data_IF_715808571583
#
_entry.id   IF_715808571583
#
_cell.length_a   1.000
_cell.length_b   1.000
_cell.length_c   1.000
_cell.angle_alpha   90.00
_cell.angle_beta   90.00
_cell.angle_gamma   90.00
#
_symmetry.space_group_name_H-M   'P 1'
#
loop_
_entity.id
_entity.type
_entity.pdbx_description
1 polymer ?
#
# COMPACT_ATOMS: atom_id res chain seq x y z
N UNK A 1 -2.98 -22.26 52.85
CA UNK A 1 -4.40 -21.81 53.41
C UNK A 1 -5.20 -22.08 54.44
N UNK A 2 -5.27 -21.24 55.70
CA UNK A 2 -5.99 -21.72 56.85
C UNK A 2 -7.68 -22.55 56.62
N UNK A 3 -8.40 -23.88 57.59
CA UNK A 3 -9.64 -24.27 57.26
C UNK A 3 -10.23 -23.04 58.04
N UNK A 4 -11.31 -22.85 57.31
CA UNK A 4 -12.34 -22.30 58.18
C UNK A 4 -13.36 -23.36 58.77
N UNK A 5 -13.92 -22.57 60.05
CA UNK A 5 -14.93 -23.36 61.22
C UNK A 5 -15.38 -22.66 61.43
N UNK A 6 -16.72 -23.09 61.58
CA UNK A 6 -18.05 -22.11 62.20
C UNK A 6 -18.08 -22.45 63.57
N UNK A 7 -18.26 -20.80 64.38
CA UNK A 7 -18.13 -20.85 66.10
C UNK A 7 -19.86 -20.08 65.98
N UNK A 8 -20.36 -20.78 67.04
CA UNK A 8 -21.40 -20.55 67.58
C UNK A 8 -21.39 -20.07 68.33
N UNK A 9 -22.27 -19.00 69.48
CA UNK A 9 -22.51 -17.98 70.23
C UNK A 9 -24.12 -18.16 70.52
N UNK A 10 -24.58 -18.94 71.55
CA UNK A 10 -25.90 -18.90 72.11
C UNK A 10 -25.90 -18.01 73.09
N UNK A 11 -26.85 -17.39 73.07
CA UNK A 11 -27.25 -16.53 74.34
C UNK A 11 -29.08 -16.98 74.52
N UNK A 12 -29.04 -17.01 76.03
CA UNK A 12 -30.56 -17.05 76.35
C UNK A 12 -31.10 -16.02 77.20
N UNK A 13 -32.08 -15.15 76.90
CA UNK A 13 -32.80 -13.94 77.70
C UNK A 13 -33.84 -13.79 77.82
N UNK A 14 -34.56 -13.24 78.53
CA UNK A 14 -36.01 -12.94 78.78
C UNK A 14 -36.10 -11.88 77.41
N UNK A 15 -37.94 -12.26 77.49
CA UNK A 15 -38.21 -11.89 76.06
C UNK A 15 -38.83 -10.25 75.90
N UNK A 16 -37.99 -9.67 74.76
CA UNK A 16 -37.69 -8.12 74.80
C UNK A 16 -36.98 -7.48 75.77
N UNK A 17 -35.93 -7.88 75.94
CA UNK A 17 -34.31 -7.72 76.72
C UNK A 17 -33.50 -6.96 75.91
N UNK A 18 -33.58 -5.66 75.87
CA UNK A 18 -32.55 -4.70 74.35
C UNK A 18 -31.32 -5.42 75.01
N UNK A 19 -30.18 -5.27 74.39
CA UNK A 19 -29.23 -6.03 74.45
C UNK A 19 -27.99 -5.72 73.33
N UNK A 20 -26.92 -5.93 73.37
CA UNK A 20 -25.83 -5.46 72.23
C UNK A 20 -24.66 -6.84 72.64
N UNK A 21 -24.12 -7.37 71.99
CA UNK A 21 -22.80 -7.72 71.65
C UNK A 21 -21.58 -6.89 71.54
N UNK A 22 -20.96 -6.26 72.45
CA UNK A 22 -19.37 -5.64 72.33
C UNK A 22 -18.78 -6.49 71.12
N UNK A 23 -19.13 -5.75 69.90
CA UNK A 23 -18.74 -5.92 68.83
C UNK A 23 -16.90 -5.70 69.13
N UNK A 24 -15.68 -6.26 69.29
CA UNK A 24 -14.56 -6.27 69.17
C UNK A 24 -14.60 -5.84 67.66
N UNK A 25 -14.73 -4.48 67.04
CA UNK A 25 -14.00 -3.76 65.48
C UNK A 25 -12.89 -4.37 65.06
N UNK A 26 -12.43 -4.99 65.35
CA UNK A 26 -11.16 -6.12 64.90
C UNK A 26 -11.37 -7.39 64.30
N UNK A 27 -10.75 -7.80 62.79
CA UNK A 27 -11.24 -8.71 62.22
C UNK A 27 -10.12 -9.73 62.80
N UNK A 28 -9.73 -9.90 64.05
CA UNK A 28 -8.52 -10.74 64.65
C UNK A 28 -9.44 -11.03 66.07
N UNK A 29 -9.69 -11.95 66.63
CA UNK A 29 -9.97 -12.90 67.80
C UNK A 29 -9.14 -12.54 68.72
N UNK A 30 -7.97 -13.60 67.96
CA UNK A 30 -6.10 -13.83 68.74
C UNK A 30 -5.62 -13.46 67.51
N UNK A 31 -4.42 -13.03 68.12
CA UNK A 31 -3.07 -12.75 66.96
C UNK A 31 -2.67 -13.83 65.53
N UNK A 32 -3.50 -14.97 65.83
CA UNK A 32 -3.76 -16.44 64.67
C UNK A 32 -4.94 -16.76 64.42
N UNK A 33 -6.42 -16.08 65.02
CA UNK A 33 -7.14 -16.82 64.43
C UNK A 33 -8.08 -15.13 64.21
N UNK A 34 -8.77 -15.21 62.87
CA UNK A 34 -9.17 -14.04 62.26
C UNK A 34 -10.74 -14.48 61.59
N UNK A 35 -11.80 -13.42 62.19
CA UNK A 35 -12.97 -13.64 61.86
C UNK A 35 -13.37 -13.11 60.39
N UNK A 36 -13.90 -13.93 59.56
CA UNK A 36 -13.97 -14.25 58.18
C UNK A 36 -15.52 -13.60 57.60
N UNK A 37 -16.11 -13.62 58.63
CA UNK A 37 -17.91 -13.02 58.67
C UNK A 37 -18.54 -13.77 59.71
N UNK A 38 -19.38 -12.74 59.54
CA UNK A 38 -20.82 -13.05 60.96
C UNK A 38 -21.73 -13.17 60.03
N UNK A 39 -22.34 -14.41 60.06
CA UNK A 39 -23.74 -14.45 59.46
C UNK A 39 -24.88 -13.62 60.46
N UNK A 40 -25.84 -13.98 59.66
CA UNK A 40 -27.56 -12.88 60.16
C UNK A 40 -27.61 -14.34 61.76
N UNK A 41 -28.01 -12.64 62.65
CA UNK A 41 -27.89 -13.78 63.89
C UNK A 41 -29.93 -14.21 64.04
N UNK A 42 -30.06 -15.62 64.50
CA UNK A 42 -31.40 -15.63 64.26
C UNK A 42 -32.05 -16.00 65.75
N UNK A 43 -32.94 -15.57 65.89
CA UNK A 43 -33.76 -15.76 67.45
C UNK A 43 -34.99 -16.25 67.47
N UNK A 44 -34.85 -16.95 68.57
CA UNK A 44 -36.11 -18.17 68.25
C UNK A 44 -36.28 -18.48 69.84
N UNK A 45 -38.22 -18.28 70.01
CA UNK A 45 -38.42 -18.65 71.03
C UNK A 45 -38.43 -20.16 71.66
N UNK A 46 -38.05 -19.97 73.15
CA UNK A 46 -37.64 -21.08 73.56
C UNK A 46 -39.06 -21.48 74.92
N UNK A 47 -39.93 -20.64 75.04
CA UNK A 47 -40.96 -20.71 75.63
C UNK A 47 -40.74 -19.90 77.67
N UNK A 48 -41.44 -20.08 78.11
CA UNK A 48 -41.34 -19.13 79.70
C UNK A 48 -40.79 -17.93 79.58
N UNK A 49 -41.03 -16.93 78.56
CA UNK A 49 -40.83 -15.47 78.65
C UNK A 49 -39.55 -15.51 78.06
N UNK A 50 -38.36 -16.36 77.89
CA UNK A 50 -37.43 -16.52 77.43
C UNK A 50 -37.18 -17.00 75.61
N UNK A 51 -35.75 -15.96 75.07
CA UNK A 51 -35.71 -16.11 73.67
C UNK A 51 -34.04 -16.65 73.74
N UNK A 52 -34.09 -17.45 72.63
CA UNK A 52 -32.57 -17.98 72.49
C UNK A 52 -31.80 -17.12 71.20
N UNK A 53 -30.68 -15.98 71.44
CA UNK A 53 -30.14 -15.73 69.77
C UNK A 53 -28.99 -16.41 69.79
N UNK A 54 -29.02 -16.79 68.62
CA UNK A 54 -27.65 -17.73 67.78
C UNK A 54 -27.10 -16.77 66.75
N UNK A 55 -25.59 -17.14 67.30
CA UNK A 55 -24.78 -15.69 66.56
C UNK A 55 -23.62 -16.96 66.08
N UNK A 56 -23.38 -17.03 64.69
CA UNK A 56 -22.52 -18.12 63.92
C UNK A 56 -21.46 -17.06 63.09
N UNK A 57 -20.09 -17.65 63.45
CA UNK A 57 -19.34 -16.85 63.08
C UNK A 57 -17.87 -17.61 62.54
N UNK A 58 -17.80 -17.18 61.03
CA UNK A 58 -17.12 -17.89 60.25
C UNK A 58 -15.33 -17.43 60.87
N UNK A 59 -14.81 -18.22 61.54
CA UNK A 59 -13.07 -18.18 62.03
C UNK A 59 -12.37 -18.66 60.71
N UNK A 60 -10.64 -18.06 60.94
CA UNK A 60 -10.13 -19.23 60.32
C UNK A 60 -8.41 -18.87 60.68
N UNK A 61 -7.55 -19.95 61.43
CA UNK A 61 -6.58 -19.83 61.36
C UNK A 61 -5.28 -20.42 60.80
N UNK A 62 -4.34 -19.18 60.99
CA UNK A 62 -3.47 -19.22 59.85
C UNK A 62 -2.12 -20.41 59.98
N UNK A 63 -2.12 -21.23 61.38
CA UNK A 63 -1.29 -21.91 61.80
C UNK A 63 -1.88 -22.73 62.89
N UNK A 64 -0.78 -23.86 63.05
CA UNK A 64 -1.04 -25.28 63.84
C UNK A 64 -0.94 -24.81 65.39
N UNK A 65 -1.99 -25.08 66.55
CA UNK A 65 -1.38 -24.48 67.70
C UNK A 65 -2.76 -24.65 68.60
N UNK A 66 -2.80 -25.08 69.74
CA UNK A 66 -3.86 -24.58 70.69
C UNK A 66 -4.33 -22.89 70.95
N UNK A 67 -5.50 -22.58 70.46
CA UNK A 67 -5.64 -21.33 70.71
C UNK A 67 -6.73 -20.95 71.61
N UNK A 68 -6.17 -19.76 73.13
CA UNK A 68 -7.53 -19.62 73.39
C UNK A 68 -8.03 -18.51 73.01
N UNK A 69 -9.60 -18.92 72.79
CA UNK A 69 -10.93 -17.75 71.91
C UNK A 69 -10.96 -16.40 73.41
N UNK A 70 -10.91 -15.60 73.11
CA UNK A 70 -11.23 -14.40 74.21
C UNK A 70 -13.42 -14.76 74.32
N UNK A 71 -13.51 -14.25 75.63
CA UNK A 71 -14.65 -14.61 75.79
C UNK A 71 -15.44 -13.14 75.05
N UNK A 72 -16.62 -13.90 74.62
CA UNK A 72 -17.63 -12.89 73.65
C UNK A 72 -18.48 -12.30 74.64
N UNK A 73 -18.45 -10.68 74.94
CA UNK A 73 -19.14 -9.88 76.15
C UNK A 73 -20.78 -9.12 75.29
N UNK A 74 -21.93 -9.84 76.08
CA UNK A 74 -22.97 -8.85 75.96
C UNK A 74 -22.94 -7.89 76.94
N UNK A 75 -23.77 -7.21 76.35
CA UNK A 75 -24.37 -5.76 77.53
C UNK A 75 -26.04 -5.60 77.73
N UNK A 76 -26.58 -6.26 78.88
CA UNK A 76 -27.99 -5.92 78.61
C UNK A 76 -28.66 -5.11 80.43
N UNK A 77 -29.47 -4.31 79.94
CA UNK A 77 -30.57 -3.80 80.82
C UNK A 77 -29.14 -3.47 81.86
N UNK A 78 -27.83 -2.79 81.65
CA UNK A 78 -26.77 -2.57 82.80
C UNK A 78 -26.19 -3.18 82.88
N UNK A 79 -26.18 -4.34 83.08
CA UNK A 79 -24.96 -5.79 82.82
C UNK A 79 -24.35 -6.36 82.30
N UNK A 80 -23.58 -6.93 82.12
CA UNK A 80 -22.14 -7.14 81.64
C UNK A 80 -22.00 -8.54 81.56
N UNK A 81 -22.69 -9.63 80.77
CA UNK A 81 -22.16 -11.09 80.63
C UNK A 81 -21.20 -11.26 79.82
N UNK A 82 -20.47 -12.14 80.01
CA UNK A 82 -19.01 -13.33 79.14
C UNK A 82 -19.20 -14.25 79.37
N UNK A 83 -19.24 -14.88 77.65
CA UNK A 83 -19.46 -16.35 77.50
C UNK A 83 -17.90 -16.79 77.84
N UNK A 84 -18.44 -18.47 78.14
CA UNK A 84 -17.55 -19.14 78.63
C UNK A 84 -16.19 -19.35 77.77
N UNK A 85 -14.97 -19.53 78.06
CA UNK A 85 -13.80 -19.36 77.75
C UNK A 85 -13.77 -21.10 76.77
N UNK A 86 -13.29 -20.49 75.10
CA UNK A 86 -13.07 -22.05 74.47
C UNK A 86 -11.69 -21.74 73.48
N UNK A 87 -11.13 -22.98 73.54
CA UNK A 87 -10.47 -23.51 73.60
C UNK A 87 -10.28 -24.03 72.04
N UNK A 88 -9.50 -23.46 70.85
CA UNK A 88 -9.56 -23.83 69.11
C UNK A 88 -8.11 -24.72 69.34
N UNK A 89 -8.55 -26.56 68.77
CA UNK A 89 -7.15 -26.82 68.31
C UNK A 89 -6.70 -26.75 67.42
N UNK A 90 -6.16 -26.44 66.29
CA UNK A 90 -5.73 -26.65 64.95
C UNK A 90 -4.83 -27.32 64.35
N UNK A 91 -5.47 -29.19 63.92
CA UNK A 91 -4.48 -29.85 64.08
C UNK A 91 -3.42 -29.68 62.45
N UNK A 92 -2.30 -29.65 62.91
CA UNK A 92 -1.09 -29.75 61.66
C UNK A 92 -1.57 -30.54 60.46
N UNK A 93 -1.48 -31.05 59.44
CA UNK A 93 -2.03 -31.33 58.33
C UNK A 93 -0.42 -32.41 58.52
N UNK A 94 -0.36 -33.91 58.55
CA UNK A 94 0.30 -34.84 58.40
C UNK A 94 1.03 -34.57 57.21
N UNK A 95 2.10 -34.51 56.97
CA UNK A 95 3.24 -34.30 56.00
C UNK A 95 3.37 -35.48 55.45
N UNK A 96 2.41 -36.56 55.59
CA UNK A 96 2.67 -37.99 54.87
C UNK A 96 1.80 -38.41 53.52
N UNK A 97 1.16 -36.82 52.86
CA UNK A 97 0.59 -37.10 51.38
C UNK A 97 1.34 -36.30 50.45
N UNK A 98 2.76 -35.53 51.36
CA UNK A 98 4.18 -34.59 50.08
C UNK A 98 4.72 -35.51 49.50
N UNK A 99 4.38 -37.40 49.04
CA UNK A 99 4.88 -38.29 47.92
C UNK A 99 4.79 -37.69 46.81
N UNK A 100 4.63 -36.45 46.31
CA UNK A 100 3.99 -36.08 45.16
C UNK A 100 4.57 -34.57 45.03
N UNK A 101 5.97 -34.87 45.44
CA UNK A 101 6.50 -33.03 45.17
C UNK A 101 5.98 -32.79 44.02
N UNK A 102 5.16 -32.04 43.08
CA UNK A 102 5.43 -31.68 41.70
C UNK A 102 6.36 -31.36 41.63
N UNK A 103 7.37 -31.33 40.95
CA UNK A 103 8.23 -30.76 40.67
C UNK A 103 8.30 -29.82 40.22
N UNK A 104 8.61 -28.31 40.30
CA UNK A 104 8.26 -27.13 39.94
C UNK A 104 8.50 -26.99 38.06
N UNK A 105 7.38 -26.97 37.59
CA UNK A 105 7.13 -27.16 36.20
C UNK A 105 8.27 -26.45 35.65
N UNK A 106 9.40 -26.99 34.84
CA UNK A 106 10.52 -26.74 34.53
C UNK A 106 10.91 -25.59 33.41
N UNK A 107 11.57 -25.08 33.56
CA UNK A 107 11.43 -23.22 33.01
C UNK A 107 10.87 -23.44 31.35
N UNK A 108 9.83 -23.08 31.36
CA UNK A 108 9.48 -22.82 30.18
C UNK A 108 10.45 -21.72 29.46
N UNK A 109 11.22 -22.19 28.36
CA UNK A 109 12.31 -20.96 27.97
C UNK A 109 11.17 -20.14 27.48
N UNK A 110 12.02 -18.85 27.75
CA UNK A 110 11.37 -17.83 27.36
C UNK A 110 10.76 -17.78 25.64
N UNK A 111 10.04 -17.04 25.01
CA UNK A 111 9.69 -17.66 23.74
C UNK A 111 10.55 -16.21 23.05
N UNK A 112 11.49 -16.72 22.94
CA UNK A 112 12.72 -16.18 21.85
C UNK A 112 12.34 -15.96 20.70
N UNK A 113 12.27 -14.18 20.33
CA UNK A 113 11.95 -14.14 19.00
C UNK A 113 13.42 -13.48 18.36
N UNK A 114 13.44 -13.69 17.17
CA UNK A 114 14.64 -13.37 16.19
C UNK A 114 15.14 -12.27 16.63
N UNK A 115 14.52 -11.15 16.77
CA UNK A 115 14.78 -9.70 17.50
C UNK A 115 15.93 -9.95 18.84
N UNK A 116 15.64 -10.76 19.53
CA UNK A 116 16.18 -11.19 21.00
C UNK A 116 17.64 -11.49 20.87
N UNK A 117 18.41 -12.00 19.94
CA UNK A 117 19.51 -12.14 19.27
C UNK A 117 20.16 -11.28 18.70
N UNK A 118 19.60 -10.36 18.10
CA UNK A 118 20.19 -8.80 17.85
C UNK A 118 21.11 -8.48 19.41
N UNK A 119 22.05 -7.23 19.22
CA UNK A 119 22.46 -6.55 20.12
C UNK A 119 21.83 -5.59 20.16
N UNK A 120 21.52 -4.69 21.50
CA UNK A 120 20.83 -3.71 21.83
C UNK A 120 21.05 -2.83 20.64
N UNK A 121 21.57 -2.42 20.48
CA UNK A 121 22.10 -1.08 19.84
C UNK A 121 21.37 -1.35 18.00
N UNK A 122 21.14 -2.19 17.26
CA UNK A 122 20.32 -2.82 16.80
C UNK A 122 19.21 -2.50 16.58
N UNK A 123 18.18 -2.94 17.75
CA UNK A 123 16.95 -3.15 17.98
C UNK A 123 17.17 -1.80 18.16
N UNK A 124 17.38 -0.84 19.19
CA UNK A 124 17.31 0.52 20.08
C UNK A 124 17.32 1.57 18.28
N UNK A 125 18.15 1.23 17.79
CA UNK A 125 18.62 2.42 16.38
C UNK A 125 18.21 1.66 14.97
N UNK A 126 17.60 0.79 14.85
CA UNK A 126 16.94 0.22 13.61
C UNK A 126 15.82 1.29 12.70
N UNK A 127 15.38 2.44 13.47
CA UNK A 127 15.18 3.63 12.36
C UNK A 127 16.07 4.07 11.97
N UNK A 128 17.48 4.51 12.59
CA UNK A 128 18.37 5.11 11.71
C UNK A 128 18.63 4.46 10.31
N UNK A 129 18.67 3.10 10.16
CA UNK A 129 19.85 2.07 9.07
C UNK A 129 17.94 1.62 8.15
N UNK A 130 17.17 2.44 8.62
CA UNK A 130 15.58 2.26 8.05
C UNK A 130 16.01 3.89 7.13
N UNK A 131 16.27 4.88 7.87
CA UNK A 131 16.69 5.91 6.73
C UNK A 131 18.16 6.23 6.05
N UNK A 132 18.86 5.38 6.67
CA UNK A 132 20.19 5.63 5.86
C UNK A 132 19.60 5.09 4.58
N UNK A 133 18.55 3.44 4.04
CA UNK A 133 18.38 2.89 3.47
C UNK A 133 17.33 3.82 2.81
N UNK A 134 16.31 4.48 3.07
CA UNK A 134 15.74 5.32 2.39
C UNK A 134 16.52 5.90 1.85
N UNK A 135 17.26 6.71 2.61
CA UNK A 135 18.32 7.86 1.69
C UNK A 135 19.16 7.24 0.41
N UNK A 136 19.76 5.83 0.67
CA UNK A 136 20.64 5.25 -0.59
C UNK A 136 19.41 4.76 -1.71
N UNK A 137 18.21 4.78 -1.17
CA UNK A 137 17.27 4.09 -2.25
C UNK A 137 16.93 5.87 -3.02
N UNK A 138 16.57 6.79 -2.22
CA UNK A 138 16.50 7.75 -3.31
C UNK A 138 17.27 8.44 -4.16
N UNK A 139 18.49 8.35 -3.49
CA UNK A 139 19.89 8.44 -4.57
C UNK A 139 20.48 7.88 -5.99
N UNK A 140 19.54 6.53 -5.31
CA UNK A 140 19.77 5.59 -6.63
C UNK A 140 18.74 5.73 -7.51
N UNK A 141 17.26 5.76 -7.23
CA UNK A 141 16.37 6.67 -7.83
C UNK A 141 16.61 7.93 -8.89
N UNK A 142 17.00 8.79 -7.86
CA UNK A 142 17.28 10.17 -8.47
C UNK A 142 18.50 9.74 -9.76
N UNK A 143 19.71 8.85 -9.16
CA UNK A 143 20.83 8.72 -10.88
C UNK A 143 20.04 7.95 -11.67
N UNK A 144 19.58 6.82 -11.23
CA UNK A 144 18.75 6.41 -12.45
C UNK A 144 17.83 7.08 -13.56
N UNK A 145 16.96 7.86 -13.02
CA UNK A 145 16.28 9.01 -13.25
C UNK A 145 17.24 10.17 -14.55
N UNK A 146 18.28 10.27 -13.53
CA UNK A 146 18.69 11.37 -14.74
C UNK A 146 19.77 10.58 -15.52
N UNK A 147 20.25 9.52 -15.59
CA UNK A 147 20.66 8.34 -16.60
C UNK A 147 20.14 8.10 -17.58
N UNK A 148 18.66 7.78 -17.19
CA UNK A 148 17.32 7.90 -17.76
C UNK A 148 17.40 9.17 -18.85
N UNK A 149 17.54 9.76 -18.19
CA UNK A 149 17.23 11.83 -19.09
C UNK A 149 18.70 11.83 -19.87
N UNK A 150 19.91 11.21 -19.59
CA UNK A 150 20.98 11.73 -20.52
C UNK A 150 21.10 10.53 -21.75
N UNK A 151 20.93 9.50 -21.20
CA UNK A 151 20.71 8.43 -22.44
C UNK A 151 19.24 8.51 -23.44
N UNK A 152 18.35 9.23 -23.00
CA UNK A 152 17.09 9.25 -23.61
C UNK A 152 17.46 10.39 -24.40
N UNK A 153 18.67 11.06 -24.17
CA UNK A 153 19.17 12.70 -25.30
C UNK A 153 19.62 12.20 -25.52
N UNK A 154 20.54 10.81 -26.09
CA UNK A 154 21.65 10.47 -26.83
C UNK A 154 21.06 9.27 -27.81
N UNK A 155 19.69 8.88 -27.65
CA UNK A 155 19.15 8.25 -28.85
C UNK A 155 19.50 8.62 -30.08
N UNK A 156 20.43 8.06 -30.57
CA UNK A 156 20.77 8.74 -32.48
C UNK A 156 19.09 8.72 -32.91
N UNK A 157 18.79 10.24 -33.34
CA UNK A 157 17.42 10.78 -34.27
C UNK A 157 17.74 9.46 -35.06
N UNK A 158 16.56 8.76 -34.74
CA UNK A 158 16.29 7.53 -36.42
C UNK A 158 16.05 9.10 -37.40
N UNK A 159 17.08 8.45 -38.54
CA UNK A 159 17.41 8.64 -39.83
C UNK A 159 16.00 9.09 -40.29
N UNK A 160 15.74 10.25 -40.77
CA UNK A 160 14.37 10.50 -41.41
C UNK A 160 14.24 9.84 -42.47
N UNK A 161 13.19 8.91 -42.34
CA UNK A 161 12.90 8.10 -43.86
C UNK A 161 12.54 8.76 -44.78
N UNK A 162 13.19 8.72 -46.00
CA UNK A 162 13.15 9.42 -47.13
C UNK A 162 11.74 9.75 -47.48
N UNK A 163 10.98 10.96 -47.82
CA UNK A 163 9.34 11.48 -47.84
C UNK A 163 9.16 10.50 -48.74
N UNK A 164 9.42 9.56 -49.87
CA UNK A 164 9.11 8.70 -51.15
C UNK A 164 8.95 7.42 -50.40
N UNK A 165 9.97 6.91 -49.84
CA UNK A 165 9.78 6.07 -48.93
C UNK A 165 8.81 5.24 -47.81
N UNK A 166 8.39 7.12 -47.27
CA UNK A 166 7.07 6.98 -46.30
C UNK A 166 5.83 6.98 -46.81
N UNK A 167 6.17 7.25 -47.76
CA UNK A 167 4.65 7.56 -48.46
C UNK A 167 4.45 6.03 -49.04
N UNK A 168 4.99 5.66 -49.90
CA UNK A 168 4.85 4.09 -50.69
C UNK A 168 4.87 3.21 -49.44
N UNK A 169 5.30 3.14 -48.09
CA UNK A 169 4.90 2.15 -47.36
C UNK A 169 3.53 2.58 -46.85
N UNK A 170 3.17 3.92 -46.91
CA UNK A 170 2.02 4.34 -46.34
C UNK A 170 0.40 3.69 -47.56
N UNK A 171 1.09 4.15 -48.34
CA UNK A 171 0.58 3.54 -49.76
C UNK A 171 -0.36 1.91 -50.01
N UNK A 172 0.94 1.23 -49.77
CA UNK A 172 1.15 -0.15 -49.78
C UNK A 172 0.20 -1.03 -48.21
N UNK A 173 0.60 -0.20 -47.49
CA UNK A 173 -0.04 -0.64 -46.26
C UNK A 173 -1.81 -0.17 -46.29
N UNK A 174 -2.05 1.15 -46.43
CA UNK A 174 -3.50 0.95 -47.47
C UNK A 174 -4.17 0.21 -48.37
N UNK A 175 -3.53 -0.70 -48.91
CA UNK A 175 -4.10 -1.12 -49.75
C UNK A 175 -4.11 -2.72 -49.52
N UNK A 176 -3.33 -2.91 -48.44
CA UNK A 176 -3.26 -4.17 -47.64
C UNK A 176 -4.69 -4.37 -46.47
N UNK A 177 -5.18 -3.06 -46.18
CA UNK A 177 -6.38 -2.97 -45.27
C UNK A 177 -7.28 -2.56 -46.06
N UNK A 178 -7.27 -3.04 -47.13
CA UNK A 178 -8.71 -3.35 -48.33
C UNK A 178 -10.20 -2.71 -47.29
N UNK A 179 -9.92 -1.58 -47.55
CA UNK A 179 -10.70 -0.74 -46.76
C UNK A 179 -12.25 -0.43 -47.93
N UNK A 180 -11.90 -0.66 -48.85
CA UNK A 180 -12.91 -0.78 -49.76
C UNK A 180 -13.72 -1.75 -49.87
N UNK A 181 -13.13 -3.07 -49.83
CA UNK A 181 -14.04 -4.35 -49.80
C UNK A 181 -14.86 -4.53 -48.62
N UNK A 182 -14.53 -3.75 -47.20
CA UNK A 182 -15.53 -3.74 -46.39
C UNK A 182 -16.49 -2.83 -46.05
N UNK A 183 -16.48 -1.58 -47.58
CA UNK A 183 -17.98 -0.31 -47.70
C UNK A 183 -17.31 0.49 -46.81
N UNK A 184 -16.08 0.75 -46.36
CA UNK A 184 -15.39 1.85 -45.61
C UNK A 184 -15.06 2.77 -46.42
N UNK A 185 -15.50 3.11 -47.86
CA UNK A 185 -14.75 3.72 -48.62
C UNK A 185 -14.43 5.48 -48.93
N UNK A 186 -15.03 6.14 -47.42
CA UNK A 186 -15.00 6.75 -47.17
C UNK A 186 -13.56 7.65 -46.34
N UNK A 187 -13.60 6.52 -44.93
CA UNK A 187 -11.93 6.14 -44.69
C UNK A 187 -10.93 5.75 -45.66
N UNK A 188 -11.16 5.18 -46.97
CA UNK A 188 -10.07 4.84 -47.71
C UNK A 188 -9.64 6.30 -48.25
N UNK A 189 -10.45 6.96 -48.91
CA UNK A 189 -10.20 8.27 -49.58
C UNK A 189 -9.85 9.21 -48.94
N UNK A 190 -10.02 9.03 -47.39
CA UNK A 190 -9.80 10.38 -46.60
C UNK A 190 -7.96 9.97 -45.89
N UNK A 191 -8.17 8.93 -45.87
CA UNK A 191 -6.47 8.31 -45.84
C UNK A 191 -5.02 8.76 -46.92
N UNK A 192 -5.80 8.36 -48.00
CA UNK A 192 -5.34 7.74 -49.71
C UNK A 192 -5.03 9.87 -49.41
N UNK A 193 -6.09 10.70 -49.53
CA UNK A 193 -5.55 11.90 -49.73
C UNK A 193 -4.53 12.35 -48.67
N UNK A 194 -4.60 11.98 -47.13
CA UNK A 194 -3.78 11.93 -46.11
C UNK A 194 -2.40 12.26 -46.30
N UNK A 195 -2.10 10.69 -46.97
CA UNK A 195 -0.71 10.35 -47.46
C UNK A 195 -0.10 11.04 -48.38
N UNK A 196 -0.93 11.49 -49.23
CA UNK A 196 -0.76 12.44 -50.20
C UNK A 196 -0.30 13.75 -49.81
N UNK A 197 -0.69 14.49 -49.07
CA UNK A 197 -0.81 15.76 -48.54
C UNK A 197 0.14 15.88 -47.66
N UNK A 198 0.83 14.67 -46.70
CA UNK A 198 1.98 14.40 -45.87
C UNK A 198 3.39 14.48 -46.81
N UNK A 199 2.83 13.68 -47.98
CA UNK A 199 3.90 13.77 -48.89
C UNK A 199 4.21 14.95 -49.37
N UNK A 200 3.63 16.20 -50.12
CA UNK A 200 3.21 16.86 -50.75
C UNK A 200 4.08 18.14 -49.73
N UNK A 201 3.78 18.09 -48.28
CA UNK A 201 4.23 18.76 -47.58
C UNK A 201 6.24 18.48 -47.07
N UNK A 202 6.40 17.08 -47.21
CA UNK A 202 7.69 16.29 -46.97
C UNK A 202 8.79 16.63 -47.93
N UNK A 203 8.00 16.62 -48.97
CA UNK A 203 8.80 16.35 -50.66
C UNK A 203 9.05 17.43 -51.47
N UNK A 204 7.87 18.21 -51.12
CA UNK A 204 7.69 19.88 -51.75
C UNK A 204 7.53 21.20 -50.89
N UNK A 205 7.53 21.28 -49.64
CA UNK A 205 7.65 21.96 -48.59
C UNK A 205 6.14 22.67 -48.87
N UNK A 206 5.13 21.92 -49.01
CA UNK A 206 3.88 22.50 -49.47
C UNK A 206 2.84 21.84 -48.57
N UNK A 207 2.26 22.94 -47.36
CA UNK A 207 1.47 22.75 -46.55
C UNK A 207 0.27 22.54 -47.03
N UNK A 208 0.28 21.43 -47.28
CA UNK A 208 -1.14 20.58 -48.22
C UNK A 208 -2.26 20.40 -47.12
N UNK A 209 -1.51 20.17 -46.05
CA UNK A 209 -2.98 19.82 -44.62
C UNK A 209 -3.99 20.62 -44.71
N UNK A 210 -3.20 22.25 -44.62
CA UNK A 210 -4.06 23.50 -44.08
C UNK A 210 -4.24 23.60 -45.74
N UNK A 211 -4.82 23.33 -47.31
CA UNK A 211 -5.06 23.95 -48.24
C UNK A 211 -5.95 22.90 -48.51
N UNK A 212 -7.21 23.60 -49.43
CA UNK A 212 -8.30 23.06 -50.04
C UNK A 212 -7.53 22.27 -51.64
N UNK A 213 -8.12 21.20 -52.30
CA UNK A 213 -8.37 20.41 -53.25
C UNK A 213 -7.73 21.23 -54.74
N UNK A 214 -8.45 22.92 -54.47
CA UNK A 214 -7.98 23.81 -55.88
C UNK A 214 -6.90 24.75 -55.54
N UNK A 215 -6.58 24.47 -54.33
CA UNK A 215 -4.92 25.51 -53.53
C UNK A 215 -3.87 24.75 -54.28
N UNK A 216 -4.38 23.45 -53.55
CA UNK A 216 -2.94 22.32 -53.50
C UNK A 216 -2.94 21.76 -55.66
N UNK A 217 -3.72 21.97 -56.30
CA UNK A 217 -3.61 21.68 -57.73
C UNK A 217 -3.01 22.82 -57.90
N UNK A 218 -3.44 24.37 -57.88
CA UNK A 218 -2.87 25.32 -57.79
C UNK A 218 -1.29 25.12 -57.73
N UNK A 219 -0.59 25.14 -56.65
CA UNK A 219 0.74 25.12 -56.25
C UNK A 219 1.74 24.02 -56.58
N UNK A 220 1.00 22.81 -57.58
CA UNK A 220 1.37 21.70 -58.31
C UNK A 220 1.98 22.08 -59.63
N UNK A 221 0.50 23.32 -59.97
CA UNK A 221 1.02 23.81 -61.35
C UNK A 221 2.32 24.45 -61.93
N UNK A 222 2.43 25.41 -60.73
CA UNK A 222 3.69 26.49 -60.75
C UNK A 222 5.18 25.91 -60.88
N UNK A 223 5.09 24.34 -60.72
CA UNK A 223 6.37 23.88 -60.37
C UNK A 223 6.84 23.24 -61.58
N UNK A 224 7.72 23.06 -62.30
CA UNK A 224 8.34 22.26 -63.30
C UNK A 224 7.96 20.65 -62.87
N UNK A 225 8.59 20.55 -62.23
CA UNK A 225 8.64 19.07 -61.57
C UNK A 225 7.19 18.04 -60.97
N UNK A 226 6.07 18.91 -61.19
CA UNK A 226 5.06 18.29 -60.73
C UNK A 226 4.04 18.75 -62.20
N UNK A 227 4.10 19.33 -62.87
CA UNK A 227 3.62 19.65 -63.97
C UNK A 227 2.95 18.36 -65.25
N UNK A 228 3.59 17.43 -65.51
CA UNK A 228 3.11 16.11 -65.80
C UNK A 228 2.23 15.35 -65.36
N UNK A 229 2.32 15.15 -63.40
CA UNK A 229 1.56 14.47 -62.63
C UNK A 229 0.19 15.48 -61.86
N UNK A 230 0.37 16.62 -62.41
CA UNK A 230 -0.52 17.27 -62.10
C UNK A 230 -2.39 17.00 -62.15
N UNK A 231 -2.46 16.46 -63.33
CA UNK A 231 -3.74 15.45 -63.65
C UNK A 231 -4.15 14.48 -62.95
N UNK A 232 -2.78 13.46 -62.17
CA UNK A 232 -3.22 12.27 -61.86
C UNK A 232 -3.79 12.70 -60.58
N UNK A 233 -2.82 14.23 -59.86
CA UNK A 233 -3.30 14.68 -58.49
C UNK A 233 -4.55 15.17 -58.77
N UNK A 234 -5.12 15.89 -59.72
CA UNK A 234 -6.85 16.27 -59.86
C UNK A 234 -7.95 14.85 -59.55
N UNK A 235 -7.30 13.70 -60.28
CA UNK A 235 -8.26 13.02 -60.32
C UNK A 235 -8.43 12.25 -59.50
N UNK A 236 -7.27 12.40 -58.72
CA UNK A 236 -7.49 11.55 -56.91
C UNK A 236 -7.86 12.46 -56.41
N UNK A 237 -7.77 14.00 -56.11
CA UNK A 237 -8.76 15.14 -55.78
C UNK A 237 -10.43 14.91 -55.52
N UNK A 238 -10.44 15.02 -57.16
CA UNK A 238 -12.05 14.53 -57.48
C UNK A 238 -12.75 13.78 -56.82
N UNK A 239 -12.29 12.71 -57.34
CA UNK A 239 -12.94 11.33 -56.99
C UNK A 239 -12.70 11.20 -55.28
N UNK A 240 -11.71 11.65 -54.41
CA UNK A 240 -11.56 11.85 -52.83
C UNK A 240 -13.23 12.85 -52.43
N UNK A 241 -13.18 14.11 -53.39
CA UNK A 241 -14.41 15.13 -52.72
C UNK A 241 -15.69 14.39 -53.15
N UNK A 242 -15.92 13.55 -54.23
CA UNK A 242 -17.11 13.04 -54.47
C UNK A 242 -17.44 12.51 -53.25
N UNK A 243 -16.42 11.09 -53.11
CA UNK A 243 -16.67 10.32 -52.11
C UNK A 243 -16.78 10.41 -50.89
N UNK A 244 -16.17 11.48 -50.06
CA UNK A 244 -16.18 12.59 -48.93
C UNK A 244 -17.55 13.51 -48.86
N UNK A 245 -18.04 13.91 -49.55
CA UNK A 245 -19.37 15.36 -49.86
C UNK A 245 -20.47 14.53 -50.68
N UNK A 246 -20.09 13.90 -51.83
CA UNK A 246 -21.49 13.54 -52.95
C UNK A 246 -22.03 12.08 -51.62
N UNK A 247 -21.87 11.17 -51.11
CA UNK A 247 -21.21 9.97 -50.65
C UNK A 247 -21.22 9.10 -51.96
N UNK A 248 -20.95 9.46 -52.80
CA UNK A 248 -20.40 8.19 -54.16
C UNK A 248 -19.65 6.77 -53.65
N UNK A 249 -20.20 6.30 -53.58
CA UNK A 249 -19.02 4.50 -53.98
C UNK A 249 -18.59 4.70 -55.08
N UNK A 250 -17.57 4.61 -55.52
CA UNK A 250 -17.05 4.18 -56.41
C UNK A 250 -16.83 2.67 -56.89
N UNK A 251 -16.63 2.20 -58.04
CA UNK A 251 -16.35 0.48 -58.80
C UNK A 251 -15.47 0.43 -57.88
N UNK A 252 -15.08 -0.68 -57.48
CA UNK A 252 -13.91 -1.53 -57.63
C UNK A 252 -13.01 -0.98 -57.99
N UNK A 253 -12.92 -1.29 -59.85
CA UNK A 253 -12.05 -0.56 -60.58
C UNK A 253 -11.38 0.74 -60.36
N UNK A 254 -12.34 1.85 -59.66
CA UNK A 254 -11.71 3.09 -59.64
C UNK A 254 -10.86 3.27 -58.30
N UNK A 255 -10.84 2.47 -57.45
CA UNK A 255 -10.18 2.73 -56.36
C UNK A 255 -8.99 1.61 -56.37
N UNK A 256 -9.04 1.01 -57.15
CA UNK A 256 -7.78 0.72 -57.73
C UNK A 256 -6.56 1.13 -58.42
N UNK A 257 -7.49 1.82 -59.22
CA UNK A 257 -7.36 2.83 -59.90
C UNK A 257 -6.65 4.20 -60.02
N UNK A 258 -7.30 4.64 -58.45
CA UNK A 258 -7.30 5.72 -57.81
C UNK A 258 -5.66 5.23 -57.27
N UNK A 259 -5.58 4.31 -56.36
CA UNK A 259 -4.14 3.68 -55.87
C UNK A 259 -3.16 4.06 -57.12
N UNK A 260 -3.48 3.23 -57.68
CA UNK A 260 -2.38 3.08 -58.95
C UNK A 260 -1.88 4.72 -59.08
N UNK A 261 -2.47 5.56 -59.56
CA UNK A 261 -2.52 7.01 -59.88
C UNK A 261 -2.01 7.45 -58.74
N UNK A 262 -2.49 7.36 -57.63
CA UNK A 262 -1.57 8.00 -56.38
C UNK A 262 0.04 7.05 -56.05
N UNK A 263 -0.15 5.65 -56.28
CA UNK A 263 1.57 5.44 -56.50
C UNK A 263 2.30 5.94 -57.96
N UNK A 264 1.79 6.35 -59.09
CA UNK A 264 2.04 6.44 -60.19
C UNK A 264 2.51 7.84 -59.75
N UNK A 265 2.03 9.13 -58.88
CA UNK A 265 2.58 10.25 -58.52
C UNK A 265 3.49 10.14 -57.95
N UNK A 266 3.96 9.40 -56.54
CA UNK A 266 4.78 9.26 -55.76
C UNK A 266 6.12 9.05 -56.68
N UNK A 267 5.61 7.83 -57.40
CA UNK A 267 6.93 7.14 -58.62
C UNK A 267 7.63 8.73 -59.70
N UNK A 268 6.93 8.98 -59.92
CA UNK A 268 6.82 10.40 -61.26
C UNK A 268 7.85 11.25 -60.55
N UNK A 269 7.53 11.91 -58.82
CA UNK A 269 7.69 12.73 -58.50
C UNK A 269 9.01 12.80 -57.51
N UNK A 270 9.36 11.21 -57.96
CA UNK A 270 10.69 10.43 -56.62
C UNK A 270 11.88 11.58 -56.88
N UNK A 271 12.42 12.37 -55.77
CA UNK A 271 14.01 12.85 -55.81
C UNK A 271 14.82 11.88 -56.84
N UNK A 272 15.28 12.99 -58.04
CA UNK A 272 16.90 12.11 -58.57
C UNK A 272 17.69 12.18 -57.50
N UNK A 273 18.61 10.76 -57.02
CA UNK A 273 19.37 11.81 -56.29
C UNK A 273 20.83 12.25 -57.17
N UNK A 274 21.56 13.13 -56.55
CA UNK A 274 22.70 13.63 -57.07
C UNK A 274 23.56 11.96 -57.31
N UNK A 275 24.33 11.47 -57.95
CA UNK A 275 25.41 10.43 -58.31
C UNK A 275 26.35 10.93 -56.96
N UNK A 276 26.60 10.09 -55.90
CA UNK A 276 27.87 10.14 -54.70
C UNK A 276 28.86 9.85 -55.26
N UNK A 277 29.77 10.37 -56.62
CA UNK A 277 30.70 10.39 -56.95
C UNK A 277 30.95 11.75 -56.91
N UNK A 278 32.13 12.12 -56.29
CA UNK A 278 33.08 13.51 -56.68
C UNK A 278 32.54 14.12 -54.87
N UNK A 279 32.61 14.14 -54.19
CA UNK A 279 33.32 14.59 -53.15
C UNK A 279 34.41 14.21 -52.02
N UNK A 280 35.47 13.62 -52.09
CA UNK A 280 36.41 13.24 -51.51
C UNK A 280 37.64 13.30 -52.08
N UNK A 281 38.27 14.52 -52.72
CA UNK A 281 39.31 14.81 -52.62
C UNK A 281 39.83 16.06 -53.29
N UNK A 282 40.32 17.20 -51.88
CA UNK A 282 40.98 17.94 -52.31
C UNK A 282 41.32 18.91 -50.66
N UNK A 283 41.31 18.18 -49.92
CA UNK A 283 43.72 18.59 -49.41
C UNK A 283 43.44 20.41 -49.26
N UNK A 284 43.76 20.59 -48.29
CA UNK A 284 44.18 21.94 -47.43
C UNK A 284 45.21 21.47 -46.36
N UNK A 285 46.85 21.99 -46.18
CA UNK A 285 47.50 22.28 -46.05
C UNK A 285 48.15 23.20 -45.66
N UNK A 286 48.36 24.03 -43.95
CA UNK A 286 48.52 25.54 -44.24
C UNK A 286 50.30 24.83 -43.72
N UNK A 287 51.06 25.40 -44.78
CA UNK A 287 52.72 26.43 -44.48
C UNK A 287 52.17 28.12 -44.82
N UNK A 288 52.33 28.95 -44.02
CA UNK A 288 53.70 28.78 -43.65
C UNK A 288 53.80 30.56 -42.23
N UNK A 289 54.35 30.58 -41.53
CA UNK A 289 55.66 31.83 -40.83
C UNK A 289 54.62 32.59 -41.21
N UNK A 290 54.88 33.73 -39.86
CA UNK A 290 55.07 35.06 -39.75
C UNK A 290 55.85 35.61 -38.13
N UNK A 291 56.87 35.64 -37.84
CA UNK A 291 57.65 35.91 -36.64
C UNK A 291 57.36 37.30 -35.96
N UNK A 292 57.64 37.30 -34.71
CA UNK A 292 58.49 38.38 -33.97
C UNK A 292 59.23 38.30 -32.81
N UNK A 293 60.05 38.57 -32.87
CA UNK A 293 61.23 38.20 -31.94
C UNK A 293 61.07 38.93 -30.62
N UNK A 294 61.69 38.04 -29.43
CA UNK A 294 61.62 38.80 -28.07
C UNK A 294 62.99 38.74 -27.79
N UNK A 295 64.49 39.39 -27.38
CA UNK A 295 65.49 39.65 -27.11
C UNK A 295 65.16 40.90 -25.81
N UNK A 296 65.11 40.18 -24.92
CA UNK A 296 65.27 40.85 -23.84
C UNK A 296 66.62 39.78 -22.46
N UNK A 297 67.61 39.70 -22.80
CA UNK A 297 68.64 39.98 -21.90
C UNK A 297 70.29 40.10 -22.71
#
# INVERSE_FOLDING_TARGET
>A
MGKQTLLKVNLVQDKGTQGYFITNNGDTLTREVEIIGLLRSDTTDIGSNREEIVREIIIQSFDSGLYTLPPFVYVADGDTFASNDLALKVLPVPVDTMTTVHDYAGTIAPHTRIWDYLPDFITDYWWIYAIVLAIGIAVAAYFLFFKKKVIAAVLPKKKPVPPYEMAMQQLNKLKEEKLCERGQEKEYYTRLTEILRVYLDKRFGINAMEMTSTQILNSLRHRDDTKPTTQLMKQILEMADFVKFAKVRPLPDDNVKTLNMAVQFVEDTKPVEPSAEESSETDDKPTDETSQPKDKK
#
